data_IF_727006046849
#
_entry.id   IF_727006046849
#
_cell.length_a   1.000
_cell.length_b   1.000
_cell.length_c   1.000
_cell.angle_alpha   90.00
_cell.angle_beta   90.00
_cell.angle_gamma   90.00
#
_symmetry.space_group_name_H-M   'P 1'
#
loop_
_entity.id
_entity.type
_entity.pdbx_description
1 polymer ?
#
# COMPACT_ATOMS: atom_id res chain seq x y z
N UNK A 1 -5.96 18.50 -19.50
CA UNK A 1 -6.97 17.31 -18.40
C UNK A 1 -5.59 16.76 -17.60
N UNK A 2 -4.37 16.06 -18.58
CA UNK A 2 -4.01 15.31 -17.59
C UNK A 2 -3.38 16.06 -16.76
N UNK A 3 -2.21 17.31 -17.50
CA UNK A 3 -1.62 18.38 -16.24
C UNK A 3 -2.49 18.66 -15.22
N UNK A 4 -3.65 18.83 -15.29
CA UNK A 4 -4.28 19.99 -14.60
C UNK A 4 -5.19 19.05 -13.33
N UNK A 5 -5.18 17.40 -13.55
CA UNK A 5 -5.23 16.43 -13.01
C UNK A 5 -3.93 16.19 -11.76
N UNK A 6 -3.00 16.21 -12.45
CA UNK A 6 -1.63 16.46 -11.44
C UNK A 6 -1.56 16.92 -10.68
N UNK A 7 -2.03 18.62 -11.33
CA UNK A 7 -1.83 20.04 -10.31
C UNK A 7 -3.00 20.01 -9.23
N UNK A 8 -3.90 19.03 -9.33
CA UNK A 8 -4.57 18.72 -7.98
C UNK A 8 -5.09 18.01 -7.09
N UNK A 9 -3.40 17.15 -7.83
CA UNK A 9 -3.01 15.84 -6.90
C UNK A 9 -3.33 14.32 -7.23
N UNK A 10 -4.16 14.90 -8.26
CA UNK A 10 -4.54 13.07 -8.96
C UNK A 10 -3.90 12.26 -9.50
N UNK A 11 -3.25 11.08 -9.27
CA UNK A 11 -2.15 10.51 -9.21
C UNK A 11 -2.67 9.28 -10.36
N UNK A 12 -1.61 9.06 -11.95
CA UNK A 12 -2.17 8.76 -12.69
C UNK A 12 -2.42 6.72 -12.27
N UNK A 13 -2.10 6.58 -11.62
CA UNK A 13 -1.83 4.73 -11.37
C UNK A 13 -3.59 4.56 -11.10
N UNK A 14 -4.66 4.96 -9.73
CA UNK A 14 -5.77 4.68 -9.65
C UNK A 14 -6.96 4.99 -11.09
N UNK A 15 -6.72 6.00 -11.75
CA UNK A 15 -7.36 6.34 -12.98
C UNK A 15 -6.73 5.38 -14.12
N UNK A 16 -5.47 4.91 -14.45
CA UNK A 16 -5.02 3.60 -15.39
C UNK A 16 -5.96 2.69 -14.87
N UNK A 17 -5.61 2.36 -13.90
CA UNK A 17 -5.98 1.07 -13.71
C UNK A 17 -8.20 0.89 -13.90
N UNK A 18 -8.48 2.11 -13.20
CA UNK A 18 -10.07 2.49 -13.51
C UNK A 18 -10.18 2.20 -14.79
N UNK A 19 -9.01 2.76 -15.70
CA UNK A 19 -9.83 2.64 -17.76
C UNK A 19 -9.31 1.32 -18.00
N UNK A 20 -8.48 0.94 -17.78
CA UNK A 20 -8.02 -0.57 -17.64
C UNK A 20 -9.84 -1.64 -17.56
N UNK A 21 -9.99 -1.12 -16.38
CA UNK A 21 -10.74 -2.03 -15.44
C UNK A 21 -12.90 -1.70 -16.32
N UNK A 22 -12.83 0.00 -16.82
CA UNK A 22 -13.94 -0.17 -17.31
C UNK A 22 -13.79 -0.58 -18.94
N UNK A 23 -12.73 -0.58 -18.90
CA UNK A 23 -12.56 -1.18 -20.72
C UNK A 23 -13.01 -2.86 -20.59
N UNK A 24 -12.35 -3.31 -19.35
CA UNK A 24 -13.04 -5.09 -19.19
C UNK A 24 -14.65 -5.02 -19.11
N UNK A 25 -15.01 -4.27 -18.18
CA UNK A 25 -16.25 -4.72 -18.11
C UNK A 25 -17.15 -4.15 -18.92
N UNK A 26 -16.93 -3.49 -20.08
CA UNK A 26 -17.80 -2.73 -21.87
C UNK A 26 -18.58 -1.17 -20.92
N UNK A 27 -19.57 -1.44 -20.31
CA UNK A 27 -20.38 -0.55 -19.85
C UNK A 27 -19.74 0.47 -18.26
N UNK A 28 -20.35 1.60 -18.34
CA UNK A 28 -20.07 2.67 -17.39
C UNK A 28 -21.14 2.50 -16.40
N UNK A 29 -21.22 1.69 -15.32
CA UNK A 29 -22.37 1.88 -14.07
C UNK A 29 -21.47 2.01 -12.45
N UNK A 30 -22.27 2.91 -12.31
CA UNK A 30 -22.31 3.23 -10.22
C UNK A 30 -21.74 2.23 -9.87
N UNK A 31 -22.12 0.54 -10.08
CA UNK A 31 -21.60 -0.42 -9.58
C UNK A 31 -19.67 -0.75 -9.31
N UNK A 32 -19.92 -0.71 -11.24
CA UNK A 32 -18.87 -0.99 -12.25
C UNK A 32 -17.95 -0.16 -11.42
N UNK A 33 -18.00 1.51 -11.13
CA UNK A 33 -16.61 1.94 -10.84
C UNK A 33 -16.62 1.92 -9.36
N UNK A 34 -17.76 1.58 -8.46
CA UNK A 34 -17.59 1.03 -7.12
C UNK A 34 -16.34 -0.48 -6.50
N UNK A 35 -16.91 -1.09 -7.92
CA UNK A 35 -16.45 -2.52 -7.51
C UNK A 35 -14.55 -3.22 -7.49
N UNK A 36 -14.11 -1.58 -8.52
CA UNK A 36 -11.90 -1.83 -7.81
C UNK A 36 -12.27 -1.46 -6.44
N UNK A 37 -12.63 -0.36 -5.78
CA UNK A 37 -12.46 -0.10 -4.32
C UNK A 37 -12.74 -1.29 -3.62
N UNK A 38 -14.07 -1.70 -3.72
CA UNK A 38 -14.59 -2.93 -2.99
C UNK A 38 -13.32 -4.30 -3.19
N UNK A 39 -13.01 -4.21 -4.04
CA UNK A 39 -11.62 -5.65 -4.54
C UNK A 39 -10.69 -5.36 -4.04
N UNK A 40 -10.11 -4.21 -4.35
CA UNK A 40 -8.68 -3.75 -2.98
C UNK A 40 -8.98 -3.52 -1.66
N UNK A 41 -10.51 -3.75 -1.41
CA UNK A 41 -10.10 -3.85 0.01
C UNK A 41 -10.11 -5.18 0.75
N UNK A 42 -11.00 -5.60 0.03
CA UNK A 42 -11.00 -7.55 -0.02
C UNK A 42 -9.76 -8.08 -0.26
N UNK A 43 -9.05 -7.44 -1.16
CA UNK A 43 -7.65 -8.12 -1.43
C UNK A 43 -6.54 -7.91 -0.06
N UNK A 44 -6.98 -6.26 0.59
CA UNK A 44 -5.95 -6.01 1.60
C UNK A 44 -6.49 -6.72 2.51
N UNK A 45 -7.46 -6.72 3.13
CA UNK A 45 -8.12 -7.82 4.31
C UNK A 45 -7.59 -8.97 4.35
N UNK A 46 -7.68 -9.47 3.07
CA UNK A 46 -6.78 -11.57 3.24
C UNK A 46 -5.53 -11.24 2.86
N UNK A 47 -4.68 -10.14 2.08
CA UNK A 47 -3.52 -10.02 2.44
C UNK A 47 -2.84 -9.53 3.98
N UNK A 48 -3.57 -9.02 5.03
CA UNK A 48 -3.59 -8.59 6.28
C UNK A 48 -3.41 -10.04 7.07
N UNK A 49 -4.51 -10.67 6.86
CA UNK A 49 -4.74 -12.30 7.43
C UNK A 49 -3.91 -12.69 7.03
N UNK A 50 -3.38 -13.24 5.91
CA UNK A 50 -1.92 -14.11 5.69
C UNK A 50 -0.59 -13.12 6.06
N UNK A 51 -0.39 -11.90 6.37
CA UNK A 51 0.59 -11.31 6.90
C UNK A 51 0.34 -11.33 8.56
N UNK A 52 -0.62 -11.15 9.44
CA UNK A 52 -0.54 -11.30 10.66
C UNK A 52 -0.58 -12.72 11.60
N UNK A 53 -1.34 -13.49 10.95
CA UNK A 53 -0.71 -14.52 11.13
C UNK A 53 0.32 -15.58 11.24
N UNK A 54 1.90 -14.79 9.90
CA UNK A 54 3.06 -14.51 10.46
C UNK A 54 3.76 -14.10 11.58
N UNK A 55 3.32 -13.15 12.04
CA UNK A 55 3.77 -12.27 13.51
C UNK A 55 3.54 -12.49 14.56
N UNK A 56 1.92 -12.24 14.50
CA UNK A 56 1.34 -12.28 15.67
C UNK A 56 0.67 -13.93 16.29
N UNK A 57 0.78 -14.40 16.93
CA UNK A 57 0.37 -15.50 18.25
C UNK A 57 -0.54 -15.72 18.75
N UNK A 58 -1.94 -16.88 18.83
CA UNK A 58 -2.81 -16.71 20.06
C UNK A 58 -3.85 -15.72 19.32
N UNK A 59 -4.75 -15.06 20.57
CA UNK A 59 -5.57 -14.32 20.49
C UNK A 59 -5.49 -12.96 19.68
N UNK A 60 -4.19 -12.48 19.65
CA UNK A 60 -3.76 -11.51 18.75
C UNK A 60 -3.81 -11.38 17.32
N UNK A 61 -3.72 -12.40 16.83
CA UNK A 61 -3.42 -12.49 15.59
C UNK A 61 -5.23 -12.11 14.88
N UNK A 62 -6.33 -13.01 15.40
CA UNK A 62 -7.53 -12.97 14.81
C UNK A 62 -8.44 -11.27 15.27
N UNK A 63 -7.94 -10.82 16.34
CA UNK A 63 -7.97 -9.50 17.42
C UNK A 63 -7.64 -8.52 15.89
N UNK A 64 -6.18 -8.64 16.11
CA UNK A 64 -5.76 -7.47 14.67
C UNK A 64 -6.11 -7.39 13.59
N UNK A 65 -6.74 -8.67 12.86
CA UNK A 65 -7.59 -8.99 11.91
C UNK A 65 -8.79 -8.37 11.92
N UNK A 66 -9.61 -8.46 12.71
CA UNK A 66 -10.76 -8.03 13.04
C UNK A 66 -10.65 -6.53 13.46
N UNK A 67 -9.63 -5.92 14.26
CA UNK A 67 -9.55 -4.65 13.67
C UNK A 67 -9.22 -3.64 12.59
N UNK A 68 -8.37 -4.40 11.35
CA UNK A 68 -8.57 -4.36 10.62
C UNK A 68 -9.20 -3.89 9.74
N UNK A 69 -10.43 -5.44 9.09
CA UNK A 69 -10.95 -5.82 8.68
C UNK A 69 -12.82 -4.63 8.77
N UNK A 70 -12.69 -4.64 10.12
CA UNK A 70 -13.76 -3.95 10.86
C UNK A 70 -13.84 -1.93 10.32
N UNK A 71 -12.49 -2.22 10.21
CA UNK A 71 -12.37 -0.36 10.44
C UNK A 71 -13.34 0.29 8.97
N UNK A 72 -14.21 0.79 10.31
CA UNK A 72 -14.99 1.72 9.55
C UNK A 72 -14.66 2.60 8.69
N UNK A 73 -13.73 3.51 8.87
CA UNK A 73 -12.87 4.26 7.50
C UNK A 73 -12.97 3.53 6.20
N UNK A 74 -11.72 2.39 6.13
CA UNK A 74 -11.72 1.09 5.21
C UNK A 74 -12.86 1.00 4.68
N UNK A 75 -13.97 0.40 5.41
CA UNK A 75 -15.08 0.22 4.89
C UNK A 75 -15.67 1.32 4.06
N UNK A 76 -16.25 2.10 4.90
CA UNK A 76 -16.40 3.50 3.77
C UNK A 76 -15.92 3.63 2.51
N UNK A 77 -15.06 3.77 2.83
CA UNK A 77 -13.86 3.67 1.53
C UNK A 77 -14.22 3.07 0.61
N UNK A 78 -14.16 1.68 0.75
CA UNK A 78 -14.41 0.80 0.24
C UNK A 78 -15.64 0.64 -0.59
N UNK A 79 -16.99 1.54 -0.20
CA UNK A 79 -18.23 1.72 -1.01
C UNK A 79 -18.60 3.09 -1.91
N UNK A 80 -17.36 3.70 -1.53
CA UNK A 80 -17.06 5.49 -2.77
C UNK A 80 -15.59 4.60 -3.64
N UNK A 81 -16.06 5.16 -5.03
CA UNK A 81 -15.24 4.81 -6.08
C UNK A 81 -13.82 5.88 -5.81
N UNK A 82 -12.90 5.28 -4.92
CA UNK A 82 -11.83 6.32 -4.26
C UNK A 82 -10.95 5.38 -4.40
N UNK A 83 -9.46 5.85 -4.43
CA UNK A 83 -8.07 5.36 -4.13
C UNK A 83 -7.64 4.69 -3.32
N UNK A 84 -8.32 5.12 -2.24
CA UNK A 84 -7.56 5.39 -0.86
C UNK A 84 -7.69 3.24 -0.14
N UNK A 85 -8.37 2.51 -0.92
CA UNK A 85 -8.20 0.95 -0.51
C UNK A 85 -7.33 0.27 -1.79
N UNK A 86 -6.68 0.64 -2.67
CA UNK A 86 -5.65 0.64 -3.25
C UNK A 86 -4.12 1.28 -2.24
N UNK A 87 -4.59 2.40 -1.79
CA UNK A 87 -3.41 2.87 -0.97
C UNK A 87 -3.18 2.17 0.20
N UNK A 88 -3.97 1.29 1.11
CA UNK A 88 -4.78 0.33 1.78
C UNK A 88 -3.55 -1.06 2.04
N UNK A 89 -4.04 -1.25 0.45
CA UNK A 89 -3.57 -2.83 -0.03
C UNK A 89 -1.84 -2.34 -0.41
N UNK A 90 -1.62 -1.67 -0.41
CA UNK A 90 -0.07 -0.98 -0.89
C UNK A 90 0.35 -1.49 0.78
N UNK A 91 -0.36 -0.56 1.35
CA UNK A 91 0.18 -0.53 2.66
C UNK A 91 0.25 -1.64 3.33
N UNK A 92 -0.04 -2.68 3.29
CA UNK A 92 0.06 -3.71 4.07
C UNK A 92 0.83 -4.46 3.12
N UNK A 93 0.98 -4.65 1.96
CA UNK A 93 2.59 -5.19 1.77
C UNK A 93 3.34 -4.63 1.54
N UNK A 94 3.81 -2.99 2.26
CA UNK A 94 4.98 -2.15 2.33
C UNK A 94 5.01 -2.93 3.89
N UNK A 95 4.17 -2.94 4.63
CA UNK A 95 4.15 -3.53 6.51
C UNK A 95 4.87 -4.93 6.42
N UNK A 96 4.03 -5.93 5.37
CA UNK A 96 4.62 -7.23 5.23
C UNK A 96 6.29 -7.23 4.74
N UNK A 97 6.72 -6.59 3.92
CA UNK A 97 7.63 -6.17 3.23
C UNK A 97 9.08 -5.65 4.60
N UNK A 98 8.20 -4.99 5.00
CA UNK A 98 9.08 -3.92 6.31
C UNK A 98 9.39 -4.88 7.37
N UNK A 99 8.03 -5.55 7.76
CA UNK A 99 8.20 -6.65 8.96
C UNK A 99 9.60 -8.10 8.84
N UNK A 100 9.33 -8.50 7.23
CA UNK A 100 10.03 -9.43 6.84
C UNK A 100 11.66 -8.94 7.05
N UNK A 101 11.69 -7.67 6.27
CA UNK A 101 13.14 -7.65 6.76
C UNK A 101 13.46 -6.95 8.15
N UNK A 102 12.47 -6.49 8.93
CA UNK A 102 13.32 -6.49 10.45
C UNK A 102 13.67 -8.02 11.21
N UNK A 103 12.66 -8.93 11.22
CA UNK A 103 13.12 -10.18 11.37
C UNK A 103 14.80 -10.54 10.78
N UNK A 104 14.68 -10.13 9.76
CA UNK A 104 16.48 -9.93 9.52
C UNK A 104 16.33 -11.32 7.95
N UNK A 105 15.03 -11.10 7.88
CA UNK A 105 15.01 -12.14 6.39
C UNK A 105 14.99 -11.10 5.35
N UNK A 106 16.16 -11.06 4.50
CA UNK A 106 16.14 -10.22 3.53
C UNK A 106 16.03 -11.14 1.98
N UNK A 107 14.94 -11.72 2.00
CA UNK A 107 14.15 -12.09 0.53
C UNK A 107 14.36 -11.07 -0.38
N UNK A 108 14.69 -11.54 -1.63
CA UNK A 108 14.80 -10.78 -3.20
C UNK A 108 13.22 -9.75 -2.78
N UNK A 109 12.14 -10.82 -2.57
CA UNK A 109 10.99 -9.99 -2.77
C UNK A 109 10.97 -9.14 -1.87
N UNK A 110 11.12 -9.04 -0.18
CA UNK A 110 10.77 -8.02 0.66
C UNK A 110 11.77 -6.60 0.26
N UNK A 111 12.98 -7.31 -0.55
CA UNK A 111 13.71 -5.54 -0.68
C UNK A 111 13.27 -5.02 -2.14
N UNK A 112 12.51 -5.75 -2.87
CA UNK A 112 11.67 -5.12 -4.08
C UNK A 112 10.73 -4.38 -3.84
N UNK A 113 10.21 -4.98 -3.00
CA UNK A 113 8.36 -4.59 -2.25
C UNK A 113 9.08 -3.56 -1.84
N UNK A 114 10.06 -3.23 -0.58
CA UNK A 114 10.34 -1.90 -0.01
C UNK A 114 11.14 -0.82 -0.96
N UNK A 115 11.24 -1.28 -2.04
CA UNK A 115 11.39 -0.33 -3.16
C UNK A 115 10.26 -0.19 -4.43
N UNK A 116 9.63 -1.03 -4.50
CA UNK A 116 8.33 -0.46 -5.78
C UNK A 116 6.86 -0.24 -5.24
N UNK A 117 6.65 -0.77 -3.58
CA UNK A 117 5.56 -0.49 -3.26
C UNK A 117 5.50 0.81 -2.76
N UNK A 118 6.32 1.44 -2.25
CA UNK A 118 6.55 2.88 -2.43
C UNK A 118 6.56 3.45 -3.44
N UNK A 119 7.06 3.29 -4.57
CA UNK A 119 7.21 4.21 -5.57
C UNK A 119 5.66 4.01 -6.38
N UNK A 120 5.02 2.77 -6.30
CA UNK A 120 3.24 2.55 -6.83
C UNK A 120 2.70 3.99 -5.97
N UNK A 121 2.96 3.47 -4.24
CA UNK A 121 2.06 4.54 -3.38
C UNK A 121 2.15 6.00 -3.89
N UNK A 122 2.80 6.35 -3.88
CA UNK A 122 3.47 7.60 -4.10
C UNK A 122 2.61 8.16 -5.21
N UNK A 123 2.77 7.41 -6.61
CA UNK A 123 1.77 7.67 -7.97
C UNK A 123 0.68 7.35 -7.46
N UNK A 124 -0.33 6.91 -6.06
CA UNK A 124 -1.19 6.18 -6.09
C UNK A 124 -1.68 7.87 -5.15
N UNK A 125 -0.99 8.08 -3.90
CA UNK A 125 -1.70 9.01 -2.80
C UNK A 125 -0.45 9.81 -2.37
N UNK A 126 -0.26 10.82 -2.11
CA UNK A 126 0.40 12.02 -1.30
C UNK A 126 0.69 11.62 0.39
N UNK A 127 0.08 10.87 0.47
CA UNK A 127 -0.02 10.27 2.03
C UNK A 127 1.01 9.05 1.85
N UNK A 128 1.84 8.19 0.59
CA UNK A 128 2.98 7.48 0.97
C UNK A 128 4.16 8.07 1.08
N UNK A 129 4.16 9.92 1.19
CA UNK A 129 5.25 10.40 2.13
C UNK A 129 5.19 10.47 3.60
N UNK A 130 4.59 10.67 3.67
CA UNK A 130 4.05 10.53 5.38
C UNK A 130 4.55 9.13 6.14
N UNK A 131 4.62 7.97 5.18
CA UNK A 131 4.70 6.56 5.60
C UNK A 131 5.95 6.50 5.35
N UNK A 132 6.72 6.85 4.13
CA UNK A 132 7.87 6.46 4.06
C UNK A 132 8.89 7.31 5.14
N UNK A 133 8.40 8.73 5.69
CA UNK A 133 9.37 9.56 6.44
C UNK A 133 9.02 8.49 7.91
N UNK A 134 7.80 8.01 8.18
CA UNK A 134 8.23 7.04 9.34
C UNK A 134 8.91 5.47 9.82
N UNK A 135 8.91 5.23 8.37
CA UNK A 135 9.92 4.13 7.55
C UNK A 135 11.03 4.06 8.05
N UNK A 136 11.54 5.16 7.20
CA UNK A 136 12.88 5.77 7.34
C UNK A 136 13.56 6.17 8.61
N UNK A 137 12.32 7.03 9.43
CA UNK A 137 12.89 6.93 11.12
C UNK A 137 13.20 6.23 11.63
N UNK A 138 12.23 4.85 11.83
CA UNK A 138 12.99 3.55 12.42
C UNK A 138 13.70 3.05 11.59
N UNK A 139 14.13 2.71 10.57
CA UNK A 139 15.56 2.23 9.36
C UNK A 139 17.01 2.92 10.20
N UNK A 140 16.19 3.86 10.25
CA UNK A 140 17.73 4.71 10.53
C UNK A 140 17.75 4.79 12.14
N UNK A 141 16.80 4.35 13.31
CA UNK A 141 16.88 4.03 14.34
C UNK A 141 18.11 2.60 14.33
N UNK A 142 17.29 1.27 13.46
CA UNK A 142 17.61 0.00 13.99
C UNK A 142 18.78 -0.02 12.92
N UNK A 143 19.62 0.87 12.27
CA UNK A 143 20.83 1.05 10.74
C UNK A 143 21.55 0.32 11.46
N UNK A 144 21.99 0.15 13.01
CA UNK A 144 23.45 -0.66 13.26
C UNK A 144 22.92 -2.29 13.14
N UNK A 145 21.65 -2.93 13.04
CA UNK A 145 21.41 -4.55 12.72
C UNK A 145 20.80 -4.07 11.51
N UNK A 146 19.96 -3.66 10.48
CA UNK A 146 20.05 -3.56 9.52
C UNK A 146 20.50 -2.86 8.40
N UNK A 147 21.40 -3.05 7.56
CA UNK A 147 21.79 -1.25 7.11
C UNK A 147 20.70 -1.65 5.35
N UNK A 148 20.46 -2.54 5.56
CA UNK A 148 20.10 -2.98 4.33
C UNK A 148 18.28 -2.55 4.28
N UNK A 149 17.90 -2.94 4.70
CA UNK A 149 16.51 -1.76 5.23
C UNK A 149 16.63 -0.54 4.92
N UNK A 150 17.64 0.57 5.43
CA UNK A 150 17.74 1.75 5.22
C UNK A 150 18.01 2.26 3.81
N UNK A 151 19.23 1.10 3.42
CA UNK A 151 19.67 1.30 1.99
C UNK A 151 18.38 1.26 1.11
N UNK A 152 17.07 0.18 1.12
CA UNK A 152 16.05 0.27 0.17
C UNK A 152 15.06 1.02 0.38
N UNK A 153 15.15 1.56 1.33
CA UNK A 153 13.93 3.01 1.83
C UNK A 153 14.53 4.23 1.12
N UNK A 154 16.22 4.45 1.21
CA UNK A 154 16.84 5.30 1.01
C UNK A 154 16.63 5.50 -0.91
N UNK A 155 16.76 4.24 -1.52
CA UNK A 155 16.72 3.79 -2.41
C UNK A 155 15.17 4.49 -2.98
N UNK A 156 13.89 3.71 -2.72
CA UNK A 156 12.76 4.07 -2.72
C UNK A 156 12.48 5.99 -2.68
N UNK A 157 13.39 6.33 -1.88
CA UNK A 157 13.41 8.07 -1.53
C UNK A 157 13.38 8.94 -3.03
N UNK A 158 14.78 8.00 -3.14
CA UNK A 158 15.69 8.53 -4.37
C UNK A 158 15.10 8.65 -5.78
N UNK A 159 14.54 7.77 -5.89
CA UNK A 159 13.74 6.86 -6.73
C UNK A 159 12.34 8.51 -7.29
N UNK A 160 11.70 8.09 -6.20
CA UNK A 160 10.72 9.33 -5.83
C UNK A 160 10.83 10.79 -6.06
N UNK A 161 11.82 11.04 -5.77
CA UNK A 161 12.44 12.57 -5.73
C UNK A 161 12.91 12.65 -7.43
N UNK A 162 13.68 11.54 -7.84
CA UNK A 162 13.43 11.85 -9.75
C UNK A 162 12.58 11.44 -9.98
N UNK A 163 11.38 11.41 -9.55
CA UNK A 163 10.32 10.83 -10.69
C UNK A 163 9.40 12.18 -10.70
#
# INVERSE_FOLDING_TARGET
MVLERLQRGHFPIYFLLMKLWISLCGAVSETALRAPSLFFWLSSSIAYALVIRRYASGFAAPIAFLFFALNGLAVRQATEARMYDLVLLESVWLFAAFMEMLRGNTSRFARLSLILVPLLMFFTSASAMLVLVGLLFEAFYQRRRNRALLQCLLWACGLIVLS
#
